data_IF_208561514711
#
_entry.id   IF_208561514711
#
_cell.length_a   1.000
_cell.length_b   1.000
_cell.length_c   1.000
_cell.angle_alpha   90.00
_cell.angle_beta   90.00
_cell.angle_gamma   90.00
#
_symmetry.space_group_name_H-M   'P 1'
#
loop_
_entity.id
_entity.type
_entity.pdbx_description
1 polymer ?
#
# COMPACT_ATOMS: atom_id res chain seq x y z
N UNK A 1 -3.38 16.82 -4.98
CA UNK A 1 -3.44 16.91 -3.47
C UNK A 1 -1.81 16.01 -3.56
N UNK A 2 -0.60 16.55 -2.06
CA UNK A 2 0.60 16.54 -2.57
C UNK A 2 0.23 15.62 -1.47
N UNK A 3 1.51 14.77 -1.76
CA UNK A 3 1.66 13.24 -0.69
C UNK A 3 1.85 14.22 0.82
N UNK A 4 2.44 14.79 1.34
CA UNK A 4 2.70 15.49 2.56
C UNK A 4 0.92 15.77 3.08
N UNK A 5 -0.15 16.19 2.42
CA UNK A 5 -1.30 16.35 2.99
C UNK A 5 -2.14 15.43 3.23
N UNK A 6 -1.54 14.15 2.44
CA UNK A 6 -2.20 12.51 2.79
C UNK A 6 -1.69 12.40 4.34
N UNK A 7 -0.13 12.29 4.32
CA UNK A 7 0.78 12.03 5.71
C UNK A 7 0.13 13.18 7.09
N UNK A 8 -0.25 14.05 6.98
CA UNK A 8 -1.21 15.22 7.57
C UNK A 8 -2.55 14.50 8.06
N UNK A 9 -3.56 13.67 6.92
CA UNK A 9 -4.58 13.14 7.53
C UNK A 9 -4.10 11.85 8.38
N UNK A 10 -3.13 10.96 7.47
CA UNK A 10 -2.64 9.31 8.20
C UNK A 10 -2.21 10.04 9.85
N UNK A 11 -1.66 11.14 10.16
CA UNK A 11 -1.44 11.50 11.60
C UNK A 11 -2.41 11.69 12.74
N UNK A 12 -3.85 12.64 12.00
CA UNK A 12 -4.54 13.10 12.66
C UNK A 12 -5.57 11.98 12.58
N UNK A 13 -6.26 10.99 11.84
CA UNK A 13 -6.37 9.95 11.86
C UNK A 13 -6.18 9.01 13.17
N UNK A 14 -4.30 8.64 13.31
CA UNK A 14 -3.83 7.98 14.04
C UNK A 14 -4.08 8.54 15.75
N UNK A 15 -3.61 10.17 16.12
CA UNK A 15 -4.15 11.02 17.10
C UNK A 15 -5.51 10.69 17.76
N UNK A 16 -6.19 10.48 16.91
CA UNK A 16 -7.41 10.60 16.65
C UNK A 16 -7.94 8.69 17.27
N UNK A 17 -7.23 7.57 17.37
CA UNK A 17 -7.05 6.49 17.64
C UNK A 17 -7.78 5.75 16.68
N UNK A 18 -7.27 5.94 15.29
CA UNK A 18 -7.99 5.24 14.31
C UNK A 18 -6.73 4.61 13.33
N UNK A 19 -6.88 3.98 12.68
CA UNK A 19 -6.08 3.06 12.03
C UNK A 19 -5.86 2.71 10.64
N UNK A 20 -5.33 3.94 10.23
CA UNK A 20 -4.99 4.13 8.19
C UNK A 20 -4.52 3.61 7.27
N UNK A 21 -4.75 3.00 6.11
CA UNK A 21 -4.23 2.58 5.17
C UNK A 21 -4.48 3.44 4.22
N UNK A 22 -3.11 3.86 3.47
CA UNK A 22 -2.94 5.11 2.51
C UNK A 22 -3.51 4.51 0.92
N UNK A 23 -4.12 4.52 0.38
CA UNK A 23 -4.66 4.11 -1.32
C UNK A 23 -3.98 5.23 -2.31
N UNK A 24 -3.17 4.95 -3.12
CA UNK A 24 -2.65 5.58 -4.22
C UNK A 24 -1.98 4.83 -5.10
N UNK A 25 -1.75 5.79 -6.03
CA UNK A 25 -0.85 4.78 -7.38
C UNK A 25 0.52 4.93 -7.41
N UNK A 26 1.31 4.22 -7.91
CA UNK A 26 2.85 4.00 -7.53
C UNK A 26 3.86 4.97 -7.97
N UNK A 27 3.37 6.09 -8.71
CA UNK A 27 3.67 7.01 -9.49
C UNK A 27 4.82 7.80 -8.78
N UNK A 28 3.42 8.59 -7.60
CA UNK A 28 3.52 9.87 -6.72
C UNK A 28 4.49 9.21 -5.36
N UNK A 29 4.55 7.32 -5.18
CA UNK A 29 5.07 7.06 -4.07
C UNK A 29 7.29 7.30 -4.73
N UNK A 30 6.95 6.35 -5.90
CA UNK A 30 8.61 7.04 -6.52
C UNK A 30 9.36 7.81 -6.79
N UNK A 31 8.40 8.90 -7.08
CA UNK A 31 8.91 10.34 -7.22
C UNK A 31 8.99 10.92 -6.03
N UNK A 32 8.67 9.98 -4.36
CA UNK A 32 8.77 10.95 -3.24
C UNK A 32 9.93 9.95 -2.88
N UNK A 33 9.98 9.39 -3.13
CA UNK A 33 11.20 8.37 -2.81
C UNK A 33 10.82 7.16 -1.76
N UNK A 34 10.58 5.46 -2.57
CA UNK A 34 9.89 4.70 -1.29
C UNK A 34 10.31 4.58 -0.21
N UNK A 35 11.34 4.14 0.07
CA UNK A 35 12.04 4.40 1.39
C UNK A 35 11.04 5.52 2.50
N UNK A 36 11.47 6.99 1.79
CA UNK A 36 11.50 7.97 2.31
C UNK A 36 9.77 7.79 2.94
N UNK A 37 9.02 7.43 1.66
CA UNK A 37 7.53 7.69 1.79
C UNK A 37 7.59 6.47 2.58
N UNK A 38 7.96 5.09 2.64
CA UNK A 38 7.24 4.44 4.09
C UNK A 38 7.99 4.57 4.89
N UNK A 39 8.91 5.17 5.61
CA UNK A 39 9.27 5.77 6.67
C UNK A 39 8.34 7.01 7.18
N UNK A 40 8.23 8.15 6.67
CA UNK A 40 7.27 9.26 7.23
C UNK A 40 6.07 8.44 7.31
N UNK A 41 5.43 8.16 6.18
CA UNK A 41 3.98 6.71 6.46
C UNK A 41 4.19 6.08 7.49
N UNK A 42 4.90 5.43 8.34
CA UNK A 42 4.72 4.50 9.78
C UNK A 42 5.18 5.74 10.46
N UNK A 43 5.59 6.93 10.78
CA UNK A 43 5.77 7.96 11.33
C UNK A 43 4.51 8.68 11.57
N UNK A 44 4.20 8.65 10.79
CA UNK A 44 2.59 9.32 11.00
C UNK A 44 1.30 8.32 11.51
N UNK A 45 2.43 7.28 11.88
CA UNK A 45 0.50 6.42 12.25
C UNK A 45 0.01 5.07 11.41
N UNK A 46 0.70 5.32 9.90
CA UNK A 46 -0.30 5.02 8.96
C UNK A 46 0.09 3.30 8.91
N UNK A 47 -0.38 2.36 8.50
CA UNK A 47 -0.05 0.90 8.64
C UNK A 47 -0.06 0.23 7.51
N UNK A 48 -0.09 0.90 6.33
CA UNK A 48 0.11 0.24 4.96
C UNK A 48 -0.58 1.29 3.87
N UNK A 49 0.09 0.47 2.50
CA UNK A 49 -0.48 0.84 1.18
C UNK A 49 -1.32 0.31 0.48
N UNK A 50 -2.51 0.77 -0.06
CA UNK A 50 -2.94 -0.26 -1.28
C UNK A 50 -2.32 0.99 -2.90
N UNK A 51 -2.03 -0.03 -3.40
CA UNK A 51 -1.49 0.59 -4.82
C UNK A 51 -2.54 -0.65 -5.98
N UNK A 52 -3.14 0.41 -6.66
CA UNK A 52 -3.86 -0.04 -7.86
C UNK A 52 -2.86 -0.68 -8.92
N UNK A 53 -2.14 -0.25 -8.89
CA UNK A 53 -1.03 -0.81 -10.32
C UNK A 53 0.04 -1.15 -10.28
N UNK A 54 0.35 -1.23 -8.94
CA UNK A 54 1.80 -1.91 -8.72
C UNK A 54 1.42 -3.19 -8.73
N UNK A 55 2.34 -4.22 -9.48
CA UNK A 55 2.24 -5.77 -8.94
C UNK A 55 3.24 -6.26 -8.21
N UNK A 56 3.39 -7.14 -7.91
CA UNK A 56 4.20 -8.20 -6.95
C UNK A 56 5.92 -8.22 -7.92
N UNK A 57 5.51 -8.69 -8.61
CA UNK A 57 6.49 -8.75 -9.43
C UNK A 57 7.38 -7.57 -9.41
N UNK A 58 7.05 -6.63 -9.57
CA UNK A 58 7.93 -4.85 -9.62
C UNK A 58 7.93 -4.27 -8.67
N UNK A 59 7.23 -5.22 -7.02
CA UNK A 59 7.17 -4.57 -5.95
C UNK A 59 8.54 -4.91 -5.34
N UNK A 60 9.94 -4.99 -5.46
CA UNK A 60 10.63 -4.97 -4.88
C UNK A 60 11.66 -4.19 -4.19
N UNK A 61 11.46 -3.11 -4.62
CA UNK A 61 11.64 -1.57 -3.69
C UNK A 61 10.49 -0.98 -2.62
N UNK A 62 9.41 -1.89 -2.97
CA UNK A 62 8.41 -1.55 -1.93
C UNK A 62 8.05 -2.69 -0.68
N UNK A 63 8.71 -3.69 -1.08
CA UNK A 63 8.74 -5.05 -0.32
C UNK A 63 10.07 -5.06 1.06
N UNK A 64 11.05 -4.36 -0.05
CA UNK A 64 12.36 -3.78 1.49
C UNK A 64 11.67 -2.61 2.29
N UNK A 65 11.18 -1.81 1.83
CA UNK A 65 10.90 -0.58 2.43
C UNK A 65 9.78 -0.72 3.37
N UNK A 66 8.60 -1.50 3.24
CA UNK A 66 7.44 -1.97 3.81
C UNK A 66 7.83 -3.15 5.03
N UNK A 67 9.06 -4.10 4.56
CA UNK A 67 9.58 -4.74 6.05
C UNK A 67 10.27 -3.98 6.60
N UNK A 68 11.24 -3.08 6.36
CA UNK A 68 11.87 -2.44 7.71
C UNK A 68 11.43 -1.13 8.05
N UNK A 69 9.96 -0.97 7.50
CA UNK A 69 8.91 0.30 8.52
C UNK A 69 7.94 -0.70 9.03
N UNK A 70 7.70 -1.74 8.87
CA UNK A 70 6.63 -2.33 9.55
C UNK A 70 5.22 -2.21 8.55
N UNK A 71 5.32 -2.26 7.23
CA UNK A 71 3.90 -1.60 6.98
C UNK A 71 3.23 -2.52 6.17
N UNK A 72 1.97 -2.85 6.09
CA UNK A 72 1.08 -3.99 5.54
C UNK A 72 0.80 -3.04 3.78
N UNK A 73 1.45 -4.32 2.76
CA UNK A 73 1.65 -4.16 1.42
C UNK A 73 0.37 -5.05 0.80
N UNK A 74 -0.49 -4.14 0.60
CA UNK A 74 -2.24 -4.37 0.19
C UNK A 74 -1.87 -4.67 -1.45
N UNK A 75 -2.44 -5.66 -2.27
CA UNK A 75 -1.98 -5.77 -3.72
C UNK A 75 -3.82 -6.16 -3.98
N UNK A 76 -4.11 -5.50 -5.30
CA UNK A 76 -5.27 -5.80 -5.95
C UNK A 76 -5.47 -7.15 -6.63
N UNK A 77 -6.40 -7.72 -6.20
CA UNK A 77 -6.70 -8.91 -6.93
C UNK A 77 -7.95 -8.49 -8.17
N UNK A 78 -8.27 -9.16 -8.99
CA UNK A 78 -9.56 -8.99 -10.09
C UNK A 78 -10.18 -10.55 -9.99
N UNK A 79 -11.44 -10.17 -10.00
CA UNK A 79 -11.96 -11.82 -10.60
C UNK A 79 -11.74 -12.63 -11.76
N UNK A 80 -11.26 -12.09 -12.86
CA UNK A 80 -10.59 -12.66 -13.93
C UNK A 80 -9.16 -12.82 -13.70
N UNK A 81 -8.78 -12.84 -12.27
CA UNK A 81 -7.61 -13.30 -12.26
C UNK A 81 -7.34 -15.08 -12.00
N UNK A 82 -5.95 -15.37 -12.60
CA UNK A 82 -5.77 -16.53 -13.03
C UNK A 82 -5.98 -17.24 -11.37
N UNK A 83 -5.71 -18.86 -10.99
CA UNK A 83 -5.30 -18.82 -9.35
C UNK A 83 -3.87 -18.97 -9.25
N UNK A 84 -2.91 -18.94 -10.35
CA UNK A 84 -1.75 -18.32 -9.93
C UNK A 84 -1.41 -17.30 -9.60
N UNK A 85 -1.79 -16.21 -10.17
CA UNK A 85 -1.71 -14.80 -9.99
C UNK A 85 -2.62 -14.52 -8.47
N UNK A 86 -3.40 -15.19 -8.10
CA UNK A 86 -4.31 -15.30 -6.83
C UNK A 86 -2.95 -15.51 -5.79
N UNK A 87 -2.49 -16.88 -5.56
CA UNK A 87 -1.48 -17.14 -5.03
C UNK A 87 -0.15 -16.17 -4.63
N UNK A 88 0.43 -16.12 -6.29
CA UNK A 88 1.39 -15.33 -6.05
C UNK A 88 0.61 -13.10 -5.19
N UNK A 89 -0.32 -13.15 -5.57
CA UNK A 89 -0.64 -11.80 -5.04
C UNK A 89 -0.98 -12.32 -3.31
N UNK A 90 -2.26 -13.46 -3.00
CA UNK A 90 -1.99 -13.34 -1.58
C UNK A 90 -0.77 -13.56 -0.88
N UNK A 91 0.11 -14.67 -1.50
CA UNK A 91 1.57 -14.70 -0.37
C UNK A 91 2.34 -13.54 -0.65
N UNK A 92 2.40 -12.40 -1.56
CA UNK A 92 3.23 -11.12 -1.54
C UNK A 92 2.37 -10.18 -0.68
N UNK A 93 0.91 -9.94 -0.37
CA UNK A 93 0.50 -8.94 1.22
C UNK A 93 0.40 -9.40 2.16
N UNK A 94 0.17 -8.44 2.69
CA UNK A 94 0.57 -8.59 4.16
C UNK A 94 -1.47 -7.64 4.68
N UNK A 95 -1.95 -7.80 6.07
CA UNK A 95 -3.03 -7.39 6.46
C UNK A 95 -4.28 -8.18 5.59
N UNK A 96 -4.30 -7.50 4.00
CA UNK A 96 -5.46 -8.09 3.83
C UNK A 96 -4.65 -8.15 2.21
N UNK A 97 -6.10 -8.22 1.15
CA UNK A 97 -6.03 -8.09 0.10
C UNK A 97 -7.41 -7.36 -0.71
N UNK A 98 -7.21 -6.69 -1.73
CA UNK A 98 -7.90 -5.75 -2.15
C UNK A 98 -8.41 -6.59 -3.58
N UNK A 99 -9.82 -6.96 -3.14
CA UNK A 99 -10.75 -7.66 -4.21
C UNK A 99 -11.64 -6.47 -4.74
N UNK A 100 -11.12 -6.29 -6.29
CA UNK A 100 -11.94 -5.32 -7.25
C UNK A 100 -13.00 -5.96 -7.78
N UNK A 101 -13.94 -4.83 -7.27
CA UNK A 101 -15.30 -5.49 -8.13
C UNK A 101 -15.61 -5.07 -9.60
N UNK A 102 -15.95 -5.48 -10.57
CA UNK A 102 -15.95 -5.38 -11.35
C UNK A 102 -17.79 -5.30 -11.31
N UNK A 103 -17.91 -3.88 -11.82
CA UNK A 103 -19.58 -3.64 -11.90
C UNK A 103 -20.11 -4.72 -13.19
N UNK A 104 -20.69 -5.84 -13.41
CA UNK A 104 -21.31 -6.30 -13.87
C UNK A 104 -22.56 -5.44 -14.90
#
# INVERSE_FOLDING_TARGET
>A
MRVRDTLAAVEAISRAGGNAVVMTYWNPVLRYGVDAFARDLAAAGGRGLITPDLIPDEAQPWFAASDEHRLDRIFLVAPSSTPERLAITVKASRGFVYAASTMG
#
